data_IF_062463300675
#
_entry.id   IF_062463300675
#
_cell.length_a   1.000
_cell.length_b   1.000
_cell.length_c   1.000
_cell.angle_alpha   90.00
_cell.angle_beta   90.00
_cell.angle_gamma   90.00
#
_symmetry.space_group_name_H-M   'P 1'
#
loop_
_entity.id
_entity.type
_entity.pdbx_description
1 polymer ?
#
# COMPACT_ATOMS: atom_id res chain seq x y z
N UNK A 1 28.45 -15.22 12.26
CA UNK A 1 27.68 -13.71 12.65
C UNK A 1 27.45 -13.56 11.09
N UNK A 2 26.10 -13.12 10.74
CA UNK A 2 26.26 -12.51 9.42
C UNK A 2 26.44 -10.70 9.68
N UNK A 3 27.15 -9.81 9.00
CA UNK A 3 27.72 -8.75 9.19
C UNK A 3 26.44 -7.95 8.33
N UNK A 4 25.88 -6.86 9.03
CA UNK A 4 24.36 -6.46 8.18
C UNK A 4 25.23 -4.88 8.05
N UNK A 5 25.12 -4.02 6.47
CA UNK A 5 25.88 -2.99 6.30
C UNK A 5 24.41 -2.39 6.20
N UNK A 6 24.78 -0.96 6.84
CA UNK A 6 23.16 -0.02 6.33
C UNK A 6 23.86 1.34 5.59
N UNK A 7 23.32 1.37 4.37
CA UNK A 7 24.03 2.13 3.60
C UNK A 7 22.92 3.21 3.23
N UNK A 8 23.43 4.85 3.45
CA UNK A 8 21.88 6.18 3.09
C UNK A 8 21.89 5.68 1.33
N UNK A 9 20.36 6.09 1.00
CA UNK A 9 19.74 5.86 -0.02
C UNK A 9 20.12 7.58 -0.61
N UNK A 10 20.79 7.56 -1.80
CA UNK A 10 21.40 8.78 -2.96
C UNK A 10 20.27 8.45 -4.20
N UNK A 11 19.16 8.78 -4.23
CA UNK A 11 18.22 8.94 -5.32
C UNK A 11 18.48 10.07 -6.01
N UNK A 12 18.36 9.49 -7.43
CA UNK A 12 18.35 10.55 -8.59
C UNK A 12 17.45 11.24 -8.43
N UNK A 13 17.38 12.41 -9.32
CA UNK A 13 16.05 13.48 -9.32
C UNK A 13 14.73 12.40 -9.81
N UNK A 14 14.81 11.73 -10.34
CA UNK A 14 13.91 10.70 -11.57
C UNK A 14 13.35 9.86 -10.01
N UNK A 15 14.75 9.59 -9.86
CA UNK A 15 14.18 8.05 -8.59
C UNK A 15 13.19 8.82 -7.08
N UNK A 16 13.66 10.21 -6.94
CA UNK A 16 13.21 11.03 -6.00
C UNK A 16 11.80 11.58 -6.17
N UNK A 17 11.70 11.44 -7.26
CA UNK A 17 10.04 12.01 -7.60
C UNK A 17 9.21 10.71 -8.17
N UNK A 18 10.14 9.44 -8.68
CA UNK A 18 9.03 8.04 -8.76
C UNK A 18 8.57 8.14 -7.18
N UNK A 19 9.50 7.60 -6.19
CA UNK A 19 9.42 7.86 -4.95
C UNK A 19 8.00 8.30 -4.14
N UNK A 20 8.39 9.87 -4.31
CA UNK A 20 7.24 10.62 -4.09
C UNK A 20 5.71 10.21 -4.76
N UNK A 21 5.56 9.86 -5.79
CA UNK A 21 3.94 9.41 -6.76
C UNK A 21 3.56 8.13 -5.80
N UNK A 22 5.15 7.31 -5.69
CA UNK A 22 4.83 6.10 -5.07
C UNK A 22 3.97 6.25 -3.35
N UNK A 23 4.46 7.14 -2.60
CA UNK A 23 4.15 7.84 -1.13
C UNK A 23 2.74 8.37 -1.31
N UNK A 24 2.36 8.92 -2.41
CA UNK A 24 1.19 9.56 -2.76
C UNK A 24 0.44 8.54 -3.04
N UNK A 25 0.16 7.75 -3.77
CA UNK A 25 -0.21 6.71 -3.99
C UNK A 25 -0.78 5.31 -2.73
N UNK A 26 0.22 5.35 -2.26
CA UNK A 26 0.50 4.39 -0.56
C UNK A 26 -0.16 5.23 0.08
N UNK A 27 -0.40 6.08 0.80
CA UNK A 27 -0.86 6.86 1.62
C UNK A 27 -2.60 6.73 1.13
N UNK A 28 -3.19 6.93 0.02
CA UNK A 28 -4.49 6.92 -0.13
C UNK A 28 -5.14 5.16 -0.40
N UNK A 29 -4.11 4.23 -0.43
CA UNK A 29 -4.12 3.07 -0.36
C UNK A 29 -4.62 2.93 1.32
N UNK A 30 -3.89 3.06 2.18
CA UNK A 30 -3.70 3.22 3.72
C UNK A 30 -4.78 3.52 4.17
N UNK A 31 -5.46 4.64 3.67
CA UNK A 31 -6.45 5.45 4.10
C UNK A 31 -7.57 4.79 3.97
N UNK A 32 -7.84 4.56 2.46
CA UNK A 32 -8.87 3.55 2.10
C UNK A 32 -8.93 2.19 2.55
N UNK A 33 -7.59 1.53 3.24
CA UNK A 33 -8.30 0.87 4.13
C UNK A 33 -8.41 0.96 5.47
N UNK A 34 -7.92 1.93 6.18
CA UNK A 34 -8.70 2.49 7.79
C UNK A 34 -10.11 2.77 7.10
N UNK A 35 -10.54 3.46 6.35
CA UNK A 35 -11.74 3.24 6.02
C UNK A 35 -12.71 2.25 5.92
N UNK A 36 -12.08 0.91 4.87
CA UNK A 36 -12.71 0.43 5.00
C UNK A 36 -12.93 -0.53 6.73
N UNK A 37 -12.36 -0.50 6.81
CA UNK A 37 -12.29 -0.91 8.47
C UNK A 37 -13.27 -0.44 9.62
N UNK A 38 -12.91 0.60 9.33
CA UNK A 38 -13.95 1.62 10.36
C UNK A 38 -15.46 1.36 9.98
N UNK A 39 -15.62 1.33 8.34
CA UNK A 39 -17.06 1.75 7.87
C UNK A 39 -17.75 -0.01 8.46
N UNK A 40 -16.60 -1.17 7.96
CA UNK A 40 -16.91 -2.22 8.17
C UNK A 40 -17.91 -2.55 9.76
N UNK A 41 -16.99 -1.75 10.78
CA UNK A 41 -16.91 -2.32 12.19
C UNK A 41 -18.30 -1.30 12.68
N UNK A 42 -18.33 -0.39 12.05
CA UNK A 42 -19.87 0.55 12.41
C UNK A 42 -21.10 -0.07 11.65
N UNK A 43 -21.13 -0.72 10.94
CA UNK A 43 -21.92 -1.27 10.13
C UNK A 43 -22.62 -2.28 11.37
N UNK A 44 -23.90 -2.47 11.18
CA UNK A 44 -25.04 -3.30 12.46
C UNK A 44 -24.37 -4.74 12.36
N UNK A 45 -24.26 -5.26 11.43
CA UNK A 45 -23.76 -6.67 11.67
C UNK A 45 -21.88 -6.71 12.15
N UNK A 46 -21.78 -5.84 12.73
CA UNK A 46 -20.25 -5.85 13.32
C UNK A 46 -19.10 -6.50 12.95
N UNK A 47 -18.85 -6.53 11.35
CA UNK A 47 -17.98 -7.25 10.61
C UNK A 47 -16.79 -6.89 10.84
N UNK A 48 -15.74 -7.59 11.29
CA UNK A 48 -13.99 -7.45 11.96
C UNK A 48 -13.32 -7.61 10.25
N UNK A 49 -13.22 -6.79 9.46
CA UNK A 49 -12.13 -6.82 8.43
C UNK A 49 -10.90 -7.40 8.79
N UNK A 50 -10.18 -8.76 8.77
CA UNK A 50 -9.19 -8.81 9.07
C UNK A 50 -7.93 -8.85 8.04
N UNK A 51 -6.75 -8.87 8.36
CA UNK A 51 -5.65 -8.37 7.34
C UNK A 51 -5.71 -9.53 6.03
N UNK A 52 -5.95 -11.03 6.33
CA UNK A 52 -5.56 -11.55 5.24
C UNK A 52 -7.48 -11.52 4.16
N UNK A 53 -8.00 -10.70 4.57
CA UNK A 53 -9.67 -10.30 3.60
C UNK A 53 -8.56 -9.19 2.73
N UNK A 54 -8.36 -8.02 3.32
CA UNK A 54 -7.71 -6.76 2.73
C UNK A 54 -6.83 -6.91 2.23
N UNK A 55 -6.03 -7.42 2.63
CA UNK A 55 -4.18 -8.04 1.88
C UNK A 55 -5.02 -8.65 0.35
N UNK A 56 -5.94 -9.41 0.49
CA UNK A 56 -6.33 -10.37 -1.27
C UNK A 56 -6.72 -9.15 -1.66
N UNK A 57 -7.62 -7.78 -1.29
CA UNK A 57 -8.31 -7.22 -2.21
C UNK A 57 -7.19 -6.22 -3.05
N UNK A 58 -5.95 -6.76 -2.76
CA UNK A 58 -4.73 -5.82 -3.11
C UNK A 58 -4.13 -6.45 -4.88
N UNK A 59 -4.41 -7.62 -5.15
CA UNK A 59 -4.68 -7.91 -6.59
C UNK A 59 -5.31 -7.44 -7.61
N UNK A 60 -7.03 -7.06 -6.95
CA UNK A 60 -7.97 -6.55 -7.55
C UNK A 60 -7.69 -4.71 -8.06
N UNK A 61 -7.53 -4.23 -6.81
CA UNK A 61 -6.76 -2.64 -6.73
C UNK A 61 -6.16 -2.41 -7.61
N UNK A 62 -4.69 -3.19 -7.77
CA UNK A 62 -3.87 -3.33 -8.87
C UNK A 62 -4.14 -2.84 -10.35
N UNK A 63 -5.20 -4.51 -10.27
CA UNK A 63 -5.87 -4.44 -11.74
C UNK A 63 -6.92 -3.76 -12.33
N UNK A 64 -7.72 -2.53 -11.40
CA UNK A 64 -8.53 -1.86 -11.60
C UNK A 64 -7.84 -0.47 -12.13
N UNK A 65 -6.62 -0.05 -10.75
CA UNK A 65 -6.07 1.05 -11.02
C UNK A 65 -4.48 1.11 -11.84
N UNK A 66 -4.79 0.59 -12.80
CA UNK A 66 -3.06 0.35 -13.60
C UNK A 66 -2.13 1.51 -13.53
N UNK A 67 -2.37 2.81 -13.76
CA UNK A 67 -1.46 4.33 -13.58
C UNK A 67 -2.04 4.72 -12.32
N UNK A 68 -2.33 3.92 -11.06
CA UNK A 68 -2.05 4.20 -9.93
C UNK A 68 -1.45 3.29 -8.97
N UNK A 69 -2.34 2.29 -8.48
CA UNK A 69 -1.63 1.18 -7.79
C UNK A 69 -1.09 0.10 -8.43
N UNK A 70 -1.58 -0.19 -9.80
CA UNK A 70 -0.88 -1.18 -11.12
C UNK A 70 0.65 -0.83 -11.10
N UNK A 71 1.12 0.61 -11.34
CA UNK A 71 1.85 0.62 -11.20
C UNK A 71 3.31 0.18 -10.99
N UNK A 72 2.94 0.15 -9.93
CA UNK A 72 4.22 -0.04 -8.56
C UNK A 72 4.08 -1.45 -8.30
N UNK A 73 5.38 -1.81 -7.81
CA UNK A 73 5.99 -3.08 -7.33
C UNK A 73 4.29 -3.90 -6.47
N UNK A 74 4.27 -5.30 -6.69
CA UNK A 74 3.11 -6.01 -5.73
C UNK A 74 4.00 -5.92 -4.41
N UNK A 75 5.59 -5.77 -4.27
CA UNK A 75 6.05 -5.89 -2.71
C UNK A 75 6.40 -4.36 -2.10
N UNK A 76 5.96 -3.45 -2.56
CA UNK A 76 5.60 -2.63 -1.84
C UNK A 76 4.38 -2.02 -0.92
N UNK A 77 3.72 -2.55 -1.22
CA UNK A 77 2.32 -2.46 -0.65
C UNK A 77 1.77 -3.91 0.18
N UNK A 78 2.54 -4.26 0.32
CA UNK A 78 2.62 -5.73 1.70
C UNK A 78 2.58 -5.33 2.57
#
# INVERSE_FOLDING_TARGET
MIRAYKFLMRPTVGQAAALGEMLRDHCSLYNGALQERRDAYRHVSKTSIKYGQQSAQLKDIRAFAPERQGRWSFSSQQ
#
